data_IF_769888105021
#
_entry.id   IF_769888105021
#
_cell.length_a   1.000
_cell.length_b   1.000
_cell.length_c   1.000
_cell.angle_alpha   90.00
_cell.angle_beta   90.00
_cell.angle_gamma   90.00
#
_symmetry.space_group_name_H-M   'P 1'
#
loop_
_entity.id
_entity.type
_entity.pdbx_description
1 polymer ?
#
# COMPACT_ATOMS: atom_id res chain seq x y z
N UNK A 1 -6.06 3.89 24.05
CA UNK A 1 -4.77 2.76 24.01
C UNK A 1 -3.82 3.75 22.90
N UNK A 2 -3.00 4.01 23.51
CA UNK A 2 -1.86 5.14 22.62
C UNK A 2 -0.49 4.42 22.00
N UNK A 3 -0.04 4.66 20.67
CA UNK A 3 1.12 4.61 20.58
C UNK A 3 2.96 4.82 20.91
N UNK A 4 3.31 4.15 21.47
CA UNK A 4 5.01 4.90 22.03
C UNK A 4 5.55 4.16 20.41
N UNK A 5 6.51 5.13 20.05
CA UNK A 5 6.70 6.37 20.35
C UNK A 5 6.66 7.38 18.91
N UNK A 6 5.53 8.60 19.34
CA UNK A 6 5.79 9.23 17.57
C UNK A 6 6.52 9.53 16.91
N UNK A 7 8.08 9.97 17.55
CA UNK A 7 9.32 10.22 16.56
C UNK A 7 10.37 9.28 17.14
N UNK A 8 10.61 8.67 16.39
CA UNK A 8 12.37 8.22 16.94
C UNK A 8 12.80 8.86 17.78
N UNK A 9 14.22 8.06 18.86
CA UNK A 9 14.63 8.68 19.68
C UNK A 9 16.27 9.20 19.22
N UNK A 10 16.86 9.89 18.72
CA UNK A 10 17.74 9.87 18.23
C UNK A 10 18.00 11.63 17.85
N UNK A 11 19.44 11.78 18.03
CA UNK A 11 20.34 13.23 18.04
C UNK A 11 20.84 13.36 16.87
N UNK A 12 21.12 14.59 16.29
CA UNK A 12 22.13 14.53 15.20
C UNK A 12 23.79 14.88 15.52
N UNK A 13 24.15 13.47 15.13
CA UNK A 13 25.54 13.49 15.34
C UNK A 13 26.59 13.44 14.24
N UNK A 14 27.85 13.77 13.99
CA UNK A 14 28.71 13.66 13.27
C UNK A 14 29.82 12.54 13.47
N UNK A 15 30.36 11.91 12.66
CA UNK A 15 31.15 11.18 13.11
C UNK A 15 32.58 11.78 12.96
N UNK A 16 34.20 10.64 12.74
CA UNK A 16 34.80 11.79 12.97
C UNK A 16 35.62 11.65 11.73
N UNK A 17 34.47 11.19 10.40
CA UNK A 17 34.49 11.49 9.28
C UNK A 17 33.93 12.90 8.42
N UNK A 18 32.77 13.44 9.69
CA UNK A 18 32.54 14.67 9.22
C UNK A 18 30.67 13.75 8.88
N UNK A 19 30.31 12.58 8.76
CA UNK A 19 29.47 11.70 8.43
C UNK A 19 28.06 12.60 9.37
N UNK A 20 27.09 12.62 8.91
CA UNK A 20 25.93 12.99 9.73
C UNK A 20 25.56 11.79 10.25
N UNK A 21 25.27 11.20 11.29
CA UNK A 21 24.22 9.81 11.82
C UNK A 21 22.87 10.40 12.72
N UNK A 22 22.19 9.64 13.26
CA UNK A 22 21.53 9.58 14.63
C UNK A 22 21.99 8.53 15.43
N UNK A 23 22.21 9.64 16.17
CA UNK A 23 22.90 8.92 17.95
C UNK A 23 21.71 8.70 19.00
N UNK A 24 22.19 7.41 19.40
CA UNK A 24 21.30 7.04 20.60
C UNK A 24 22.13 6.37 21.52
N UNK A 25 21.90 6.43 22.60
CA UNK A 25 22.41 5.63 23.86
C UNK A 25 23.66 5.45 24.24
N UNK A 26 24.12 4.30 23.79
CA UNK A 26 26.12 4.12 23.76
C UNK A 26 26.39 5.00 22.46
N UNK A 27 25.77 5.55 21.55
CA UNK A 27 26.51 6.40 20.69
C UNK A 27 27.48 7.71 21.35
N UNK A 28 27.00 7.80 22.63
CA UNK A 28 27.18 8.76 23.90
C UNK A 28 28.62 8.41 24.56
N UNK A 29 29.08 7.30 24.55
CA UNK A 29 29.91 6.66 25.85
C UNK A 29 29.57 5.11 25.97
N UNK A 30 30.14 5.04 27.14
CA UNK A 30 30.42 3.33 27.20
C UNK A 30 29.43 2.99 28.87
N UNK A 31 29.36 4.49 29.42
CA UNK A 31 28.89 4.77 30.27
C UNK A 31 27.07 5.66 30.03
N UNK A 32 27.24 5.93 28.99
CA UNK A 32 26.11 6.51 29.08
C UNK A 32 24.79 5.34 29.04
N UNK A 33 23.57 5.96 29.72
CA UNK A 33 22.21 5.29 29.43
C UNK A 33 21.64 4.26 28.48
N UNK A 34 21.58 3.06 28.35
CA UNK A 34 20.99 2.90 26.38
C UNK A 34 19.90 1.56 26.91
N UNK A 35 19.15 1.66 26.85
CA UNK A 35 18.10 0.17 26.72
C UNK A 35 18.47 -0.64 25.34
N UNK A 36 19.56 -0.46 25.27
CA UNK A 36 20.06 -1.53 24.33
C UNK A 36 19.37 -1.61 23.00
N UNK A 37 18.42 -2.50 22.55
CA UNK A 37 17.96 -2.89 21.09
C UNK A 37 16.78 -2.42 21.64
N UNK A 38 15.66 -1.77 22.90
CA UNK A 38 14.98 -0.75 22.44
C UNK A 38 14.84 0.70 22.52
N UNK A 39 14.90 0.70 21.29
CA UNK A 39 15.70 2.24 20.04
C UNK A 39 14.19 2.71 18.98
N UNK A 40 14.60 3.81 18.37
CA UNK A 40 13.93 3.85 17.22
C UNK A 40 12.66 3.35 16.96
N UNK A 41 11.45 3.60 18.13
CA UNK A 41 10.10 2.74 18.03
C UNK A 41 9.20 3.69 17.11
N UNK A 42 9.64 5.01 17.16
CA UNK A 42 8.85 5.97 16.69
C UNK A 42 8.12 5.65 15.12
N UNK A 43 6.84 6.07 14.88
CA UNK A 43 6.45 6.23 13.26
C UNK A 43 6.85 6.69 12.41
N UNK A 44 7.90 8.22 13.09
CA UNK A 44 8.51 8.39 12.02
C UNK A 44 10.22 8.83 12.45
N UNK A 45 10.66 9.20 11.49
CA UNK A 45 12.32 9.36 11.88
C UNK A 45 12.98 10.29 12.97
N UNK A 46 13.98 10.72 13.45
CA UNK A 46 14.09 11.93 14.15
C UNK A 46 13.88 13.00 13.33
N UNK A 47 14.32 12.90 12.21
CA UNK A 47 14.24 14.39 11.11
C UNK A 47 12.65 14.22 10.61
N UNK A 48 11.72 14.03 11.26
CA UNK A 48 9.91 14.05 11.15
C UNK A 48 9.80 12.85 9.61
N UNK A 49 10.87 12.13 8.99
CA UNK A 49 10.11 11.47 7.78
C UNK A 49 9.37 10.33 8.34
N UNK A 50 8.54 10.02 7.49
CA UNK A 50 7.63 8.78 7.65
C UNK A 50 8.25 7.54 7.46
N UNK A 51 7.98 6.64 8.86
CA UNK A 51 8.47 5.71 8.66
C UNK A 51 7.05 4.64 7.48
N UNK A 52 8.09 3.45 7.18
CA UNK A 52 6.78 2.68 6.15
C UNK A 52 5.36 2.38 7.01
N UNK A 53 5.21 1.86 8.40
CA UNK A 53 4.38 1.77 9.00
C UNK A 53 3.75 2.62 8.91
N UNK A 54 4.25 4.06 8.88
CA UNK A 54 2.53 5.31 9.03
C UNK A 54 1.84 5.15 7.98
N UNK A 55 1.82 4.73 6.95
CA UNK A 55 0.71 4.13 5.22
C UNK A 55 -0.31 3.43 6.69
N UNK A 56 0.38 2.31 6.99
CA UNK A 56 -0.37 1.56 7.89
C UNK A 56 -1.34 2.28 8.32
N UNK A 57 -0.64 3.16 9.54
CA UNK A 57 -1.80 3.68 10.74
C UNK A 57 -2.40 4.83 10.13
N UNK A 58 -2.03 5.92 8.58
CA UNK A 58 -3.11 6.51 8.08
C UNK A 58 -3.87 5.77 7.61
N UNK A 59 -3.83 4.20 7.36
CA UNK A 59 -5.52 3.21 6.85
C UNK A 59 -5.75 2.88 8.20
N UNK A 60 -5.46 2.38 9.01
CA UNK A 60 -6.24 1.94 10.15
C UNK A 60 -7.34 3.02 11.21
N UNK A 61 -6.37 4.01 10.78
CA UNK A 61 -7.18 4.89 11.87
C UNK A 61 -8.02 5.81 10.29
N UNK A 62 -8.35 5.83 9.94
CA UNK A 62 -9.14 6.64 8.89
C UNK A 62 -10.55 6.89 9.25
N UNK A 63 -11.21 7.67 9.33
CA UNK A 63 -12.67 7.79 9.82
C UNK A 63 -13.83 7.51 8.84
N UNK A 64 -13.53 7.05 7.47
CA UNK A 64 -14.51 6.83 6.47
C UNK A 64 -13.98 5.66 6.38
N UNK A 65 -14.87 3.94 6.41
CA UNK A 65 -14.65 3.00 6.13
C UNK A 65 -15.80 2.77 4.25
N UNK A 66 -15.18 1.66 4.07
CA UNK A 66 -15.79 1.15 2.24
C UNK A 66 -15.99 -0.07 2.69
N UNK A 67 -17.25 -0.70 1.89
CA UNK A 67 -17.42 -2.58 2.49
C UNK A 67 -17.70 -2.83 0.68
N UNK A 68 -17.56 -3.49 0.43
CA UNK A 68 -17.94 -4.38 -1.27
C UNK A 68 -19.38 -5.38 -0.25
N UNK A 69 -20.33 -4.80 -0.81
CA UNK A 69 -21.31 -5.14 -0.75
C UNK A 69 -21.65 -6.68 -1.86
N UNK A 70 -21.97 -6.20 -3.00
CA UNK A 70 -21.82 -6.65 -4.08
C UNK A 70 -20.68 -6.32 -5.51
N UNK A 71 -19.36 -6.62 -5.42
CA UNK A 71 -18.59 -5.89 -6.38
C UNK A 71 -18.64 -6.28 -7.67
N UNK A 72 -19.42 -7.00 -7.85
CA UNK A 72 -19.95 -8.13 -9.25
C UNK A 72 -20.58 -6.79 -10.13
N UNK A 73 -21.82 -6.44 -8.75
CA UNK A 73 -22.59 -5.33 -9.60
C UNK A 73 -22.65 -4.00 -9.21
N UNK A 74 -21.47 -3.63 -9.06
CA UNK A 74 -20.38 -2.73 -8.04
C UNK A 74 -21.35 -1.59 -7.21
N UNK A 75 -21.83 -2.48 -6.04
CA UNK A 75 -22.59 -1.94 -5.07
C UNK A 75 -21.43 -2.07 -3.87
N UNK A 76 -21.29 -0.92 -3.32
CA UNK A 76 -20.39 -0.48 -2.19
C UNK A 76 -20.91 0.12 -1.27
N UNK A 77 -20.54 -0.02 -0.07
CA UNK A 77 -21.07 0.13 1.14
C UNK A 77 -20.24 1.41 2.13
N UNK A 78 -20.41 2.84 2.28
CA UNK A 78 -19.62 3.19 2.52
C UNK A 78 -20.28 3.96 4.45
N UNK A 79 -18.85 3.72 4.92
CA UNK A 79 -19.50 4.24 6.43
C UNK A 79 -18.61 5.28 7.13
N UNK A 80 -19.73 6.19 7.60
CA UNK A 80 -18.92 7.25 8.76
C UNK A 80 -18.70 7.17 10.07
N UNK A 81 -17.10 7.19 10.50
CA UNK A 81 -16.91 6.75 11.36
C UNK A 81 -16.92 8.37 12.32
N UNK A 82 -16.70 9.60 11.39
CA UNK A 82 -16.71 10.53 12.69
C UNK A 82 -17.81 10.38 13.78
N UNK A 83 -17.68 11.38 14.75
CA UNK A 83 -18.28 11.31 15.77
C UNK A 83 -20.06 12.64 15.53
N UNK A 84 -18.80 13.55 14.86
CA UNK A 84 -19.34 15.37 14.10
C UNK A 84 -19.55 15.35 12.94
N UNK A 85 -18.75 15.03 12.05
CA UNK A 85 -18.42 15.56 10.99
C UNK A 85 -19.48 14.75 9.65
N UNK A 86 -20.65 15.31 8.83
CA UNK A 86 -20.73 14.62 7.91
C UNK A 86 -20.25 14.85 6.83
N UNK A 87 -19.80 13.77 5.99
CA UNK A 87 -19.61 13.25 4.82
C UNK A 87 -19.56 14.31 3.38
N UNK A 88 -20.29 15.12 3.72
CA UNK A 88 -20.75 15.90 2.53
C UNK A 88 -19.93 17.35 2.69
N UNK A 89 -19.29 17.18 3.13
CA UNK A 89 -17.80 17.84 3.59
C UNK A 89 -16.86 17.46 2.89
N UNK A 90 -15.93 16.69 2.31
CA UNK A 90 -15.83 15.72 2.00
C UNK A 90 -15.93 15.67 0.02
N UNK A 91 -15.11 15.23 -0.88
CA UNK A 91 -15.23 14.56 -2.27
C UNK A 91 -14.78 13.49 -2.14
N UNK A 92 -15.93 12.51 -2.80
CA UNK A 92 -15.94 10.56 -2.75
C UNK A 92 -14.97 10.71 -4.07
N UNK A 93 -14.17 9.81 -4.26
CA UNK A 93 -13.80 9.79 -6.28
C UNK A 93 -13.69 8.16 -5.68
N UNK A 94 -14.13 7.62 -7.32
CA UNK A 94 -13.76 6.16 -7.66
C UNK A 94 -13.00 6.24 -8.56
N UNK A 95 -11.97 5.15 -8.99
CA UNK A 95 -11.09 4.86 -10.05
C UNK A 95 -11.05 3.24 -10.54
N UNK A 96 -12.20 3.42 -11.25
CA UNK A 96 -11.76 1.28 -11.96
C UNK A 96 -10.46 1.57 -13.04
N UNK A 97 -9.71 0.13 -12.44
CA UNK A 97 -8.14 -0.27 -13.38
C UNK A 97 -8.44 -1.75 -13.77
N UNK A 98 -7.68 -1.43 -14.54
CA UNK A 98 -7.00 -3.10 -15.50
C UNK A 98 -5.75 -3.07 -15.36
N UNK A 99 -5.12 -4.02 -14.86
CA UNK A 99 -3.95 -4.07 -14.31
C UNK A 99 -3.05 -2.72 -14.14
N UNK A 100 -3.76 -1.79 -12.94
CA UNK A 100 -3.30 -1.06 -12.53
C UNK A 100 -3.27 0.53 -13.33
N UNK A 101 -4.08 0.39 -14.46
CA UNK A 101 -4.62 1.30 -15.29
C UNK A 101 -5.69 2.02 -15.31
N UNK A 102 -5.87 3.23 -14.89
CA UNK A 102 -7.40 3.65 -14.70
C UNK A 102 -8.08 3.59 -15.90
N UNK A 103 -8.89 2.94 -16.00
CA UNK A 103 -9.81 3.08 -17.45
C UNK A 103 -11.01 3.74 -16.99
N UNK A 104 -11.82 4.24 -16.19
CA UNK A 104 -12.97 4.45 -15.74
C UNK A 104 -12.61 5.38 -14.13
N UNK A 105 -13.39 6.60 -14.35
CA UNK A 105 -13.26 7.07 -12.85
C UNK A 105 -14.69 8.18 -12.61
N UNK A 106 -14.57 8.41 -11.85
CA UNK A 106 -15.77 9.43 -11.39
C UNK A 106 -15.85 9.79 -9.70
N UNK A 107 -16.51 10.99 -9.80
CA UNK A 107 -17.27 11.64 -8.35
C UNK A 107 -18.59 10.83 -7.55
N UNK A 108 -18.24 10.70 -6.45
CA UNK A 108 -19.45 10.33 -5.64
C UNK A 108 -19.85 11.52 -5.07
N UNK A 109 -21.65 12.09 -4.61
CA UNK A 109 -21.64 13.24 -3.64
C UNK A 109 -22.34 12.66 -2.78
N UNK A 110 -22.09 11.92 -1.60
CA UNK A 110 -22.89 11.60 -0.44
C UNK A 110 -23.02 12.26 0.73
N UNK A 111 -24.71 12.21 1.08
CA UNK A 111 -25.00 13.41 2.78
C UNK A 111 -25.32 11.83 3.57
N UNK A 112 -24.08 11.93 4.29
CA UNK A 112 -24.03 11.02 5.17
C UNK A 112 -23.44 11.37 6.85
N UNK A 113 -24.62 11.27 7.36
CA UNK A 113 -24.58 11.71 8.95
C UNK A 113 -23.29 10.72 9.68
N UNK A 114 -22.95 11.78 11.01
CA UNK A 114 -21.67 10.62 11.78
C UNK A 114 -22.44 9.61 12.36
N UNK A 115 -21.48 8.38 12.18
CA UNK A 115 -21.83 6.75 12.69
C UNK A 115 -22.97 6.39 11.85
N UNK A 116 -23.32 6.79 10.46
CA UNK A 116 -24.15 6.31 9.70
C UNK A 116 -23.41 5.81 8.18
N UNK A 117 -24.44 5.00 7.46
CA UNK A 117 -23.78 4.23 6.68
C UNK A 117 -24.40 4.30 5.66
N UNK A 118 -24.19 4.57 4.17
CA UNK A 118 -25.04 4.64 2.75
C UNK A 118 -24.20 3.23 1.87
N UNK A 119 -25.04 2.59 0.99
CA UNK A 119 -25.01 2.17 -0.42
C UNK A 119 -24.98 3.01 -1.04
N UNK A 120 -23.76 3.05 -2.32
CA UNK A 120 -23.53 3.44 -3.33
C UNK A 120 -23.69 2.68 -4.56
N UNK A 121 -23.48 3.21 -6.01
CA UNK A 121 -22.96 1.98 -6.78
C UNK A 121 -21.70 2.80 -7.89
N UNK A 122 -20.92 1.92 -8.07
CA UNK A 122 -20.05 2.39 -9.23
C UNK A 122 -20.33 1.88 -10.73
N UNK A 123 -20.11 2.21 -11.63
CA UNK A 123 -20.91 1.81 -12.73
C UNK A 123 -19.69 0.89 -13.41
N UNK A 124 -19.73 -0.62 -13.06
CA UNK A 124 -18.97 -1.60 -13.75
C UNK A 124 -19.45 -2.10 -14.79
N UNK A 125 -20.94 -2.07 -15.11
CA UNK A 125 -21.37 -2.40 -16.31
C UNK A 125 -20.69 -2.09 -17.22
N UNK A 126 -20.34 -3.45 -18.52
CA UNK A 126 -19.35 -3.33 -19.74
C UNK A 126 -18.51 -3.50 -19.61
N UNK A 127 -17.85 -3.63 -18.56
CA UNK A 127 -16.28 -4.09 -18.14
C UNK A 127 -16.15 -5.51 -19.09
N UNK A 128 -15.58 -5.79 -19.78
CA UNK A 128 -15.17 -7.02 -20.44
C UNK A 128 -13.85 -7.90 -19.75
N UNK A 129 -14.36 -9.02 -19.01
CA UNK A 129 -13.43 -10.14 -19.10
C UNK A 129 -12.45 -10.05 -20.01
N UNK A 130 -10.57 -9.67 -19.70
CA UNK A 130 -9.37 -10.25 -20.49
C UNK A 130 -8.68 -11.36 -19.84
N UNK A 131 -8.10 -12.56 -20.77
CA UNK A 131 -7.47 -13.03 -19.99
C UNK A 131 -5.99 -12.27 -19.64
N UNK A 132 -5.53 -12.54 -18.37
CA UNK A 132 -4.47 -11.63 -17.95
C UNK A 132 -4.73 -10.61 -17.03
N UNK A 133 -6.19 -10.08 -17.15
CA UNK A 133 -6.58 -8.47 -16.77
C UNK A 133 -6.82 -9.12 -15.49
N UNK A 134 -6.75 -8.55 -14.36
CA UNK A 134 -7.45 -8.25 -13.04
C UNK A 134 -8.12 -6.84 -13.08
N UNK A 135 -9.19 -6.82 -12.33
CA UNK A 135 -9.63 -5.46 -12.20
C UNK A 135 -9.99 -5.00 -10.99
N UNK A 136 -9.86 -3.92 -10.69
CA UNK A 136 -10.24 -3.13 -9.21
C UNK A 136 -10.95 -1.86 -9.38
N UNK A 137 -11.67 -1.68 -7.96
CA UNK A 137 -12.01 -0.41 -7.87
C UNK A 137 -11.01 -0.03 -6.78
N UNK A 138 -10.72 1.52 -6.80
CA UNK A 138 -9.90 2.36 -6.03
C UNK A 138 -11.37 3.64 -5.61
N UNK A 139 -11.13 3.33 -4.41
CA UNK A 139 -11.67 5.01 -4.04
C UNK A 139 -10.88 5.80 -2.89
N UNK A 140 -11.04 7.05 -2.97
CA UNK A 140 -10.57 7.96 -2.37
C UNK A 140 -11.28 9.14 -1.39
N UNK A 141 -11.30 9.60 -0.48
CA UNK A 141 -12.25 11.03 -0.10
C UNK A 141 -11.19 11.77 0.10
N UNK A 142 -10.99 12.95 -0.38
CA UNK A 142 -10.48 14.33 -0.54
C UNK A 142 -11.34 15.37 0.04
N UNK A 143 -10.71 16.24 0.94
CA UNK A 143 -10.67 17.51 1.51
C UNK A 143 -11.64 18.11 0.50
N UNK A 144 -12.32 19.10 0.73
CA UNK A 144 -12.73 20.19 -0.46
C UNK A 144 -12.56 21.43 -0.49
N UNK A 145 -12.02 22.13 0.94
CA UNK A 145 -11.63 23.07 1.55
C UNK A 145 -10.33 22.84 2.52
N UNK A 146 -9.71 23.48 2.97
CA UNK A 146 -8.48 23.61 3.35
C UNK A 146 -8.88 23.65 4.86
N UNK A 147 -7.96 22.57 5.72
CA UNK A 147 -8.70 22.37 7.25
C UNK A 147 -7.10 22.83 8.20
N UNK A 148 -7.07 22.69 9.63
CA UNK A 148 -5.86 23.10 10.32
C UNK A 148 -4.72 22.28 9.99
N UNK A 149 -3.91 22.74 9.20
CA UNK A 149 -2.63 21.97 8.84
C UNK A 149 -3.24 20.74 7.43
N UNK A 150 -4.13 20.91 7.17
CA UNK A 150 -4.45 19.70 5.80
C UNK A 150 -4.92 20.55 4.63
N UNK A 151 -4.48 20.77 3.49
CA UNK A 151 -4.46 21.40 2.30
C UNK A 151 -5.78 20.77 1.75
N UNK A 152 -6.50 22.21 0.75
CA UNK A 152 -7.66 21.13 -0.05
C UNK A 152 -7.03 20.28 -0.96
N UNK A 153 -7.90 19.27 -1.05
CA UNK A 153 -7.40 18.31 -2.02
C UNK A 153 -6.95 16.76 -1.39
N UNK A 154 -6.57 17.05 0.14
CA UNK A 154 -5.97 16.44 0.85
C UNK A 154 -6.51 14.85 0.93
N UNK A 155 -6.14 13.71 0.63
CA UNK A 155 -6.75 12.26 0.64
C UNK A 155 -6.97 11.93 2.20
N UNK A 156 -8.43 12.09 3.06
CA UNK A 156 -7.81 11.54 4.15
C UNK A 156 -8.46 10.34 4.05
N UNK A 157 -8.96 9.20 3.66
CA UNK A 157 -9.00 8.02 2.89
C UNK A 157 -9.17 7.33 2.04
N UNK A 158 -8.60 6.00 1.65
CA UNK A 158 -8.83 5.18 0.59
C UNK A 158 -9.32 3.68 0.74
N UNK A 159 -9.54 3.30 -0.25
CA UNK A 159 -9.33 2.01 -0.11
C UNK A 159 -9.85 1.35 -1.80
N UNK A 160 -9.36 -0.30 -1.69
CA UNK A 160 -9.14 -0.44 -2.93
C UNK A 160 -10.13 -2.26 -2.62
N UNK A 161 -11.03 -2.28 -3.89
CA UNK A 161 -11.38 -3.84 -4.45
C UNK A 161 -11.32 -4.37 -5.14
N UNK A 162 -11.00 -5.78 -5.69
CA UNK A 162 -11.08 -6.50 -6.64
C UNK A 162 -12.93 -6.77 -7.19
N UNK A 163 -12.64 -6.67 -8.53
CA UNK A 163 -13.74 -6.72 -9.08
C UNK A 163 -13.52 -8.10 -9.74
N UNK A 164 -14.59 -9.29 -9.43
CA UNK A 164 -14.46 -10.59 -9.60
C UNK A 164 -15.04 -10.58 -10.94
N UNK A 165 -14.05 -9.78 -12.20
CA UNK A 165 -14.55 -10.02 -13.68
C UNK A 165 -13.10 -10.43 -13.97
N UNK A 166 -13.19 -11.70 -14.57
CA UNK A 166 -12.05 -12.89 -14.88
C UNK A 166 -12.64 -13.40 -16.16
N UNK A 167 -11.86 -13.74 -17.07
CA UNK A 167 -11.84 -14.47 -18.01
C UNK A 167 -10.60 -15.66 -17.90
N UNK A 168 -11.26 -17.09 -18.41
CA UNK A 168 -10.32 -18.15 -18.58
C UNK A 168 -8.87 -18.01 -18.93
N UNK A 169 -7.55 -18.09 -18.25
CA UNK A 169 -6.34 -18.00 -18.47
C UNK A 169 -5.74 -18.49 -19.63
N UNK A 170 -5.51 -17.44 -20.48
CA UNK A 170 -4.59 -17.46 -21.87
C UNK A 170 -3.56 -18.69 -21.30
N UNK A 171 -4.22 -20.28 -22.18
CA UNK A 171 -3.14 -20.84 -22.35
C UNK A 171 -1.32 -20.14 -22.90
N UNK A 172 -0.44 -20.45 -22.05
CA UNK A 172 0.59 -20.04 -23.07
C UNK A 172 1.55 -21.81 -23.53
N UNK A 173 1.42 -21.28 -24.85
CA UNK A 173 2.27 -22.24 -25.25
C UNK A 173 3.65 -21.94 -25.47
N UNK A 174 4.60 -22.49 -24.86
CA UNK A 174 5.92 -22.13 -25.18
C UNK A 174 6.50 -22.06 -26.65
N UNK A 175 7.29 -21.27 -27.60
CA UNK A 175 6.92 -21.13 -28.74
C UNK A 175 8.51 -21.31 -28.96
N UNK A 176 9.42 -21.58 -28.20
CA UNK A 176 10.66 -21.36 -27.98
C UNK A 176 11.54 -22.92 -28.22
N UNK A 177 12.52 -23.14 -28.79
CA UNK A 177 13.19 -24.40 -28.72
C UNK A 177 13.51 -24.67 -27.06
N UNK A 178 13.40 -25.93 -27.07
CA UNK A 178 13.75 -26.73 -25.70
C UNK A 178 14.70 -26.02 -24.91
N UNK A 179 14.70 -25.92 -23.46
CA UNK A 179 15.87 -25.68 -22.64
C UNK A 179 16.66 -26.71 -22.80
N UNK A 180 17.76 -26.76 -22.21
CA UNK A 180 18.64 -27.85 -22.00
C UNK A 180 18.89 -27.49 -21.25
N UNK A 181 19.11 -28.18 -19.62
CA UNK A 181 18.96 -28.93 -18.50
C UNK A 181 20.13 -29.58 -18.45
N UNK A 182 21.30 -29.12 -17.55
CA UNK A 182 22.76 -29.28 -17.09
C UNK A 182 22.72 -29.94 -15.19
N UNK A 183 23.84 -30.70 -15.19
CA UNK A 183 23.70 -30.78 -13.16
C UNK A 183 25.50 -30.85 -13.42
N UNK A 184 25.66 -29.84 -12.45
CA UNK A 184 27.30 -29.73 -12.39
C UNK A 184 27.09 -29.50 -10.69
N UNK A 185 28.15 -30.80 -9.79
CA UNK A 185 27.49 -30.99 -8.43
C UNK A 185 26.34 -30.36 -7.93
N UNK A 186 26.36 -29.45 -7.53
CA UNK A 186 25.09 -29.09 -6.34
C UNK A 186 24.66 -27.58 -7.48
N UNK A 187 24.70 -27.26 -8.37
CA UNK A 187 24.11 -26.84 -9.46
C UNK A 187 23.06 -27.29 -10.58
N UNK A 188 22.14 -26.72 -10.42
CA UNK A 188 20.77 -27.31 -11.48
C UNK A 188 21.36 -25.86 -12.98
N UNK A 189 21.37 -26.26 -14.19
CA UNK A 189 22.03 -25.02 -14.97
C UNK A 189 21.27 -25.44 -16.01
N UNK A 190 20.10 -24.36 -16.27
CA UNK A 190 18.77 -24.08 -17.40
C UNK A 190 19.45 -23.09 -18.76
N UNK A 191 19.41 -23.91 -19.21
CA UNK A 191 20.42 -23.08 -20.46
C UNK A 191 19.37 -22.75 -21.79
N UNK A 192 19.37 -21.39 -22.54
CA UNK A 192 18.57 -21.26 -23.63
C UNK A 192 19.58 -20.61 -24.91
N UNK A 193 19.48 -20.04 -25.57
CA UNK A 193 20.43 -19.19 -26.47
C UNK A 193 20.86 -17.80 -26.05
N UNK A 194 19.74 -17.62 -25.13
CA UNK A 194 19.61 -16.19 -24.56
C UNK A 194 20.47 -15.89 -22.89
N UNK A 195 19.78 -16.97 -22.24
CA UNK A 195 19.69 -16.43 -21.02
C UNK A 195 20.43 -18.20 -20.62
N UNK A 196 21.09 -18.12 -19.51
CA UNK A 196 21.23 -19.55 -18.41
C UNK A 196 21.57 -18.64 -16.68
N UNK A 197 20.35 -19.66 -16.68
CA UNK A 197 19.85 -19.82 -14.91
C UNK A 197 20.72 -20.73 -14.10
N UNK A 198 20.93 -20.47 -12.95
CA UNK A 198 21.94 -21.32 -12.20
C UNK A 198 21.30 -21.78 -11.42
N UNK A 199 20.88 -22.49 -10.57
CA UNK A 199 20.09 -22.82 -9.11
C UNK A 199 20.81 -23.55 -8.17
N UNK A 200 21.15 -23.16 -6.98
CA UNK A 200 22.02 -23.65 -5.85
C UNK A 200 20.81 -24.30 -5.52
N UNK A 201 21.50 -25.90 -5.36
CA UNK A 201 20.15 -27.01 -4.75
C UNK A 201 20.32 -27.12 -3.47
N UNK A 202 21.29 -26.70 -2.69
CA UNK A 202 21.37 -26.80 -1.55
C UNK A 202 20.80 -25.48 -0.49
N UNK A 203 20.48 -24.05 -1.37
CA UNK A 203 20.25 -23.21 -0.97
C UNK A 203 19.00 -22.52 -1.47
N UNK A 204 18.40 -23.20 -2.64
CA UNK A 204 17.53 -23.33 -3.42
C UNK A 204 17.17 -21.80 -4.14
N UNK A 205 18.55 -20.98 -3.79
CA UNK A 205 18.66 -20.08 -4.96
C UNK A 205 19.50 -19.92 -6.09
N UNK A 206 18.66 -18.89 -6.80
CA UNK A 206 19.21 -18.38 -8.09
C UNK A 206 20.56 -17.84 -7.88
N UNK A 207 21.51 -18.14 -8.76
CA UNK A 207 22.68 -17.53 -8.61
C UNK A 207 23.68 -17.20 -9.74
#
# INVERSE_FOLDING_TARGET
GYIWDWVDQGLLQKDKNGREYWAYGGDFGVDAPSDGNFLCNGLVNPDRGPHPAMAEVKYVHQNVGFEAVDAAAGIFKITNRFYFTNLKKYQIHYNVLANGKTIKGGKVSLDIAPQASKEFTVPVNGLKAQPGVEYFVNFSVTTTEPEPLIPTGYEIAYDQFQLPIQAEKAIYKANGPALKTTTQGDELIVSSSKVNFVFNKNSGLVT
#
